data_IF_327313205527
#
_entry.id   IF_327313205527
#
_cell.length_a   1.000
_cell.length_b   1.000
_cell.length_c   1.000
_cell.angle_alpha   90.00
_cell.angle_beta   90.00
_cell.angle_gamma   90.00
#
_symmetry.space_group_name_H-M   'P 1'
#
loop_
_entity.id
_entity.type
_entity.pdbx_description
1 polymer ?
#
# COMPACT_ATOMS: atom_id res chain seq x y z
N UNK A 1 47.31 57.90 -23.89
CA UNK A 1 46.33 57.09 -23.25
C UNK A 1 45.72 56.45 -24.29
N UNK A 2 45.17 55.12 -24.67
CA UNK A 2 45.15 54.43 -25.56
C UNK A 2 44.15 53.44 -24.39
N UNK A 3 43.04 53.52 -24.97
CA UNK A 3 42.05 52.25 -23.92
C UNK A 3 41.42 51.48 -24.86
N UNK A 4 42.03 50.25 -24.88
CA UNK A 4 41.40 48.73 -24.69
C UNK A 4 40.46 48.57 -23.77
N UNK A 5 38.47 48.75 -24.39
CA UNK A 5 37.87 47.78 -23.77
C UNK A 5 37.37 46.61 -23.97
N UNK A 6 37.40 45.74 -23.04
CA UNK A 6 37.38 44.01 -23.03
C UNK A 6 35.86 44.06 -22.45
N UNK A 7 34.99 44.05 -23.67
CA UNK A 7 33.48 43.35 -23.52
C UNK A 7 33.47 42.09 -23.00
N UNK A 8 33.77 41.54 -21.84
CA UNK A 8 33.41 40.67 -21.55
C UNK A 8 32.04 40.11 -21.48
N UNK A 9 31.30 39.50 -22.61
CA UNK A 9 29.88 38.97 -22.68
C UNK A 9 29.62 37.70 -21.33
N UNK A 10 28.86 38.33 -20.30
CA UNK A 10 28.35 37.67 -18.99
C UNK A 10 26.93 37.06 -19.72
N UNK A 11 26.82 35.69 -20.54
CA UNK A 11 25.72 35.32 -20.53
C UNK A 11 25.60 33.78 -20.04
N UNK A 12 26.55 33.61 -19.25
CA UNK A 12 26.39 32.35 -18.39
C UNK A 12 25.26 31.74 -17.53
N UNK A 13 24.20 32.70 -17.09
CA UNK A 13 22.88 33.08 -15.90
C UNK A 13 21.68 32.36 -16.64
N UNK A 14 21.42 32.30 -17.77
CA UNK A 14 20.01 32.47 -18.38
C UNK A 14 19.94 30.71 -19.22
N UNK A 15 21.25 30.22 -19.38
CA UNK A 15 21.56 28.77 -20.07
C UNK A 15 20.91 27.73 -18.44
N UNK A 16 21.56 27.76 -17.43
CA UNK A 16 21.45 27.36 -16.55
C UNK A 16 19.75 27.32 -15.86
N UNK A 17 19.11 28.24 -15.69
CA UNK A 17 17.66 28.46 -15.81
C UNK A 17 16.98 27.69 -16.63
N UNK A 18 16.97 27.68 -18.35
CA UNK A 18 16.62 27.35 -19.22
C UNK A 18 16.74 25.47 -19.01
N UNK A 19 17.64 25.01 -18.77
CA UNK A 19 17.72 23.61 -18.20
C UNK A 19 17.52 23.22 -17.27
N UNK A 20 16.94 23.66 -16.11
CA UNK A 20 16.41 23.52 -15.12
C UNK A 20 14.81 23.31 -15.23
N UNK A 21 14.17 24.65 -16.16
CA UNK A 21 13.38 24.27 -16.66
C UNK A 21 12.86 23.83 -17.31
N UNK A 22 13.05 23.39 -18.07
CA UNK A 22 13.04 21.70 -19.15
C UNK A 22 13.36 20.66 -18.59
N UNK A 23 13.89 20.41 -17.77
CA UNK A 23 14.30 19.02 -16.93
C UNK A 23 12.92 18.66 -15.67
N UNK A 24 12.66 19.98 -15.04
CA UNK A 24 11.47 20.29 -14.21
C UNK A 24 10.09 19.34 -15.14
N UNK A 25 9.60 20.47 -16.34
CA UNK A 25 8.97 20.16 -17.63
C UNK A 25 8.83 18.97 -17.97
N UNK A 26 9.89 18.27 -18.04
CA UNK A 26 10.18 16.66 -18.73
C UNK A 26 9.56 15.75 -17.48
N UNK A 27 10.27 16.01 -15.95
CA UNK A 27 9.77 15.56 -14.88
C UNK A 27 7.92 15.24 -14.67
N UNK A 28 7.99 16.62 -14.60
CA UNK A 28 5.80 16.56 -14.69
C UNK A 28 4.87 15.81 -15.82
N UNK A 29 6.08 15.97 -16.81
CA UNK A 29 4.99 14.97 -18.05
C UNK A 29 5.03 13.83 -17.80
N UNK A 30 6.20 13.39 -17.56
CA UNK A 30 6.71 11.98 -17.52
C UNK A 30 5.45 11.50 -15.90
N UNK A 31 5.68 11.93 -15.04
CA UNK A 31 4.58 11.81 -13.93
C UNK A 31 3.14 11.64 -14.52
N UNK A 32 2.54 13.11 -14.83
CA UNK A 32 1.25 13.01 -15.58
C UNK A 32 1.29 12.07 -16.51
N UNK A 33 2.08 11.44 -17.45
CA UNK A 33 1.99 9.97 -17.96
C UNK A 33 1.57 8.85 -17.27
N UNK A 34 2.89 8.39 -16.59
CA UNK A 34 2.41 7.84 -15.35
C UNK A 34 1.22 7.67 -14.80
N UNK A 35 0.58 8.45 -14.23
CA UNK A 35 -0.90 8.79 -13.82
C UNK A 35 -1.32 7.90 -14.11
N UNK A 36 -1.46 8.85 -15.72
CA UNK A 36 -2.72 8.23 -16.41
C UNK A 36 -2.51 6.88 -16.95
N UNK A 37 -0.88 6.26 -17.01
CA UNK A 37 -1.37 4.95 -16.88
C UNK A 37 -1.69 3.99 -16.14
N UNK A 38 -0.97 4.23 -14.85
CA UNK A 38 -1.93 3.57 -13.44
C UNK A 38 -3.33 3.90 -13.62
N UNK A 39 -3.99 4.85 -14.09
CA UNK A 39 -5.72 5.37 -14.27
C UNK A 39 -6.26 4.41 -14.93
N UNK A 40 -5.36 3.99 -16.09
CA UNK A 40 -6.28 3.18 -17.21
C UNK A 40 -6.58 2.18 -16.86
N UNK A 41 -5.11 1.52 -16.49
CA UNK A 41 -5.12 0.24 -15.28
C UNK A 41 -6.26 0.06 -14.58
N UNK A 42 -5.89 1.00 -13.14
CA UNK A 42 -7.61 1.04 -12.58
C UNK A 42 -8.41 0.66 -13.16
N UNK A 43 -9.04 1.56 -14.14
CA UNK A 43 -10.22 1.33 -14.90
C UNK A 43 -10.05 0.52 -15.26
N UNK A 44 -9.35 -0.13 -16.17
CA UNK A 44 -9.58 -1.73 -16.84
C UNK A 44 -9.95 -2.84 -15.76
N UNK A 45 -9.60 -2.90 -14.82
CA UNK A 45 -9.49 -3.66 -13.69
C UNK A 45 -11.09 -3.69 -13.22
N UNK A 46 -11.17 -2.84 -12.63
CA UNK A 46 -12.37 -2.17 -12.26
C UNK A 46 -13.62 -2.75 -13.32
N UNK A 47 -13.81 -2.51 -14.75
CA UNK A 47 -14.47 -2.74 -15.69
C UNK A 47 -14.24 -4.52 -15.84
N UNK A 48 -13.55 -5.24 -15.56
CA UNK A 48 -13.35 -6.72 -15.60
C UNK A 48 -14.05 -7.29 -14.31
N UNK A 49 -14.21 -6.37 -13.02
CA UNK A 49 -14.58 -6.73 -11.83
C UNK A 49 -16.30 -6.80 -12.01
N UNK A 50 -16.89 -6.63 -12.89
CA UNK A 50 -18.16 -6.26 -13.65
C UNK A 50 -19.37 -5.44 -12.49
N UNK A 51 -18.64 -4.29 -12.02
CA UNK A 51 -19.33 -2.91 -11.52
C UNK A 51 -20.17 -2.44 -12.47
N UNK A 52 -21.22 -2.68 -12.08
CA UNK A 52 -22.29 -2.11 -13.52
C UNK A 52 -21.76 -0.06 -13.01
N UNK A 53 -21.34 1.02 -12.05
CA UNK A 53 -21.13 2.07 -11.67
C UNK A 53 -19.94 2.39 -12.89
N UNK A 54 -19.31 1.68 -13.16
CA UNK A 54 -17.79 1.78 -13.74
C UNK A 54 -18.15 2.13 -15.21
N UNK A 55 -19.48 1.62 -15.94
CA UNK A 55 -19.83 2.01 -17.11
C UNK A 55 -19.81 3.30 -17.51
N UNK A 56 -20.32 4.37 -16.63
CA UNK A 56 -20.57 5.77 -16.47
C UNK A 56 -19.64 6.71 -16.88
N UNK A 57 -19.62 7.75 -18.09
CA UNK A 57 -18.87 8.74 -18.17
C UNK A 57 -18.43 8.99 -16.83
N UNK A 58 -19.46 9.86 -16.18
CA UNK A 58 -19.21 10.16 -14.82
C UNK A 58 -18.48 9.62 -13.55
N UNK A 59 -18.24 8.29 -13.51
CA UNK A 59 -17.66 7.72 -13.13
C UNK A 59 -15.78 8.13 -13.14
N UNK A 60 -15.43 7.42 -14.79
CA UNK A 60 -14.38 7.80 -15.47
C UNK A 60 -13.98 9.22 -15.43
N UNK A 61 -14.42 10.24 -15.04
CA UNK A 61 -14.04 12.16 -14.89
C UNK A 61 -13.81 11.76 -13.12
N UNK A 62 -14.54 11.42 -12.65
CA UNK A 62 -14.80 11.24 -11.07
C UNK A 62 -13.28 10.73 -10.59
N UNK A 63 -13.04 9.70 -11.42
CA UNK A 63 -11.64 8.64 -10.77
C UNK A 63 -10.46 9.36 -11.48
N UNK A 64 -10.56 9.95 -12.86
CA UNK A 64 -9.60 10.82 -12.96
C UNK A 64 -8.81 11.84 -12.35
N UNK A 65 -9.92 12.50 -11.69
CA UNK A 65 -10.62 13.84 -10.87
C UNK A 65 -9.56 13.15 -9.44
N UNK A 66 -9.86 12.62 -9.05
CA UNK A 66 -8.82 11.45 -7.62
C UNK A 66 -7.89 11.23 -8.12
N UNK A 67 -7.36 10.87 -9.04
CA UNK A 67 -6.01 10.98 -9.43
C UNK A 67 -4.85 12.09 -9.32
N UNK A 68 -5.78 13.00 -10.49
CA UNK A 68 -5.32 14.48 -10.31
C UNK A 68 -5.12 15.21 -8.78
N UNK A 69 -6.19 14.91 -8.08
CA UNK A 69 -6.29 15.74 -6.55
C UNK A 69 -5.11 15.31 -5.89
N UNK A 70 -4.84 14.15 -5.99
CA UNK A 70 -3.49 13.07 -5.05
C UNK A 70 -1.83 13.87 -5.74
N UNK A 71 -1.03 13.70 -5.35
CA UNK A 71 0.40 13.87 -5.56
C UNK A 71 0.68 12.65 -6.82
N UNK A 72 2.73 13.20 -7.05
CA UNK A 72 2.57 11.50 -8.37
C UNK A 72 2.80 10.60 -7.73
N UNK A 73 2.99 10.46 -6.06
CA UNK A 73 3.70 9.28 -5.85
C UNK A 73 2.27 8.73 -5.08
N UNK A 74 1.26 8.54 -5.24
CA UNK A 74 0.05 7.98 -5.13
C UNK A 74 -0.13 6.98 -6.14
N UNK A 75 0.13 7.62 -7.84
CA UNK A 75 0.08 6.23 -8.70
C UNK A 75 1.24 5.69 -8.56
N UNK A 76 2.48 5.92 -7.84
CA UNK A 76 3.64 5.35 -8.33
C UNK A 76 3.03 3.79 -6.87
N UNK A 77 3.07 3.79 -5.85
CA UNK A 77 2.72 3.31 -4.74
C UNK A 77 1.53 2.44 -4.10
N UNK A 78 0.54 3.22 -5.27
CA UNK A 78 -0.78 2.21 -5.46
C UNK A 78 -0.47 0.67 -5.88
N UNK A 79 -1.34 -0.01 -4.92
CA UNK A 79 -1.13 -1.45 -5.55
C UNK A 79 -2.13 -1.86 -6.79
N UNK A 80 -1.87 -1.48 -7.75
CA UNK A 80 -3.15 -1.51 -9.17
C UNK A 80 -3.87 -3.11 -9.05
N UNK A 81 -3.53 -3.59 -8.72
CA UNK A 81 -4.18 -5.35 -8.77
C UNK A 81 -5.73 -5.80 -7.99
N UNK A 82 -5.53 -4.47 -6.94
CA UNK A 82 -6.63 -4.09 -5.85
C UNK A 82 -7.66 -2.78 -6.28
N UNK A 83 -7.65 -2.79 -7.45
CA UNK A 83 -8.36 -1.19 -7.81
C UNK A 83 -9.55 -1.10 -7.07
N UNK A 84 -10.06 -1.61 -6.19
CA UNK A 84 -10.98 -1.29 -5.10
C UNK A 84 -10.41 -0.33 -4.54
N UNK A 85 -9.26 -0.47 -3.76
CA UNK A 85 -8.97 0.53 -2.50
C UNK A 85 -8.25 1.65 -3.10
N UNK A 86 -8.28 1.92 -4.27
CA UNK A 86 -8.61 3.06 -5.27
C UNK A 86 -10.03 3.93 -4.81
N UNK A 87 -10.96 2.93 -4.98
CA UNK A 87 -12.48 3.46 -4.68
C UNK A 87 -12.98 3.67 -2.94
N UNK A 88 -11.92 2.90 -2.34
CA UNK A 88 -12.13 3.02 -0.72
C UNK A 88 -11.29 4.62 -0.23
N UNK A 89 -10.18 4.94 -1.14
CA UNK A 89 -9.72 6.01 -0.97
C UNK A 89 -10.31 7.26 -1.40
N UNK A 90 -11.23 6.87 -2.65
CA UNK A 90 -11.60 8.18 -3.32
C UNK A 90 -12.97 8.07 -2.22
N UNK A 91 -13.61 7.46 -1.66
CA UNK A 91 -15.09 7.26 -0.91
C UNK A 91 -14.40 8.41 0.86
N UNK A 92 -13.64 7.86 1.08
CA UNK A 92 -12.76 8.17 1.88
C UNK A 92 -12.41 9.34 2.29
N UNK A 93 -12.23 10.18 1.09
CA UNK A 93 -11.78 11.45 0.69
C UNK A 93 -13.01 12.03 0.44
N UNK A 94 -13.98 11.49 0.04
CA UNK A 94 -15.45 12.37 -0.31
C UNK A 94 -16.52 12.30 1.11
N UNK A 95 -16.41 11.23 1.81
CA UNK A 95 -16.71 11.43 2.94
C UNK A 95 -16.12 12.32 4.22
N UNK A 96 -15.14 12.56 3.87
CA UNK A 96 -14.42 13.57 5.26
C UNK A 96 -14.64 15.03 4.36
N UNK A 97 -15.30 15.27 3.24
CA UNK A 97 -15.80 16.45 3.56
C UNK A 97 -16.78 17.20 4.43
N UNK A 98 -17.63 16.42 4.38
CA UNK A 98 -19.00 16.63 5.35
C UNK A 98 -17.99 16.94 6.95
N UNK A 99 -17.72 18.37 7.46
CA UNK A 99 -17.55 18.24 8.96
C UNK A 99 -17.75 17.38 10.21
N UNK A 100 -19.13 16.99 9.81
CA UNK A 100 -19.76 15.73 11.14
C UNK A 100 -19.29 14.74 10.99
N UNK A 101 -18.47 14.41 9.89
CA UNK A 101 -17.88 12.45 9.48
C UNK A 101 -15.98 12.60 9.91
N UNK A 102 -15.28 13.67 11.01
CA UNK A 102 -14.08 13.96 10.48
C UNK A 102 -14.01 13.70 11.94
N UNK A 103 -12.52 12.69 12.20
CA UNK A 103 -12.01 11.78 10.98
C UNK A 103 -12.99 10.89 10.57
N UNK A 104 -12.60 10.67 9.33
CA UNK A 104 -13.19 9.57 8.13
C UNK A 104 -11.96 8.13 8.32
N UNK A 105 -12.41 7.17 8.61
CA UNK A 105 -11.11 6.22 8.32
C UNK A 105 -11.99 5.10 8.38
N UNK A 106 -11.49 3.43 7.64
CA UNK A 106 -11.28 2.35 7.65
C UNK A 106 -10.61 1.52 7.87
N UNK A 107 -10.53 0.08 8.51
CA UNK A 107 -9.69 -0.84 8.92
C UNK A 107 -9.80 -2.03 8.00
N UNK A 108 -8.77 -2.65 7.85
CA UNK A 108 -9.16 -4.01 7.24
C UNK A 108 -8.12 -5.15 7.76
N UNK A 109 -7.88 -6.24 7.85
CA UNK A 109 -6.92 -7.07 7.71
C UNK A 109 -6.12 -7.24 6.69
N UNK A 110 -4.94 -7.63 6.27
CA UNK A 110 -4.32 -7.47 5.40
C UNK A 110 -3.25 -8.33 5.42
N UNK A 111 -2.48 -9.19 4.70
CA UNK A 111 -1.33 -9.74 4.92
C UNK A 111 -0.13 -9.72 3.68
N UNK A 112 1.23 -9.50 4.43
CA UNK A 112 2.23 -9.86 3.31
C UNK A 112 2.53 -10.98 3.20
N UNK A 113 2.88 -11.60 2.07
CA UNK A 113 3.24 -12.82 1.37
C UNK A 113 4.89 -12.63 1.54
N UNK A 114 5.64 -13.60 2.46
CA UNK A 114 6.94 -13.89 2.10
C UNK A 114 7.09 -14.35 1.24
N UNK A 115 8.42 -14.09 0.74
CA UNK A 115 8.98 -14.44 -0.77
C UNK A 115 10.04 -15.68 -0.04
N UNK A 116 10.03 -16.90 -0.44
CA UNK A 116 11.04 -18.12 -0.25
C UNK A 116 12.54 -17.15 -0.53
N UNK A 117 13.38 -17.11 -0.27
CA UNK A 117 14.44 -16.70 -0.33
C UNK A 117 14.92 -17.67 -1.28
N UNK A 118 15.11 -17.44 -2.66
CA UNK A 118 15.72 -18.41 -3.76
C UNK A 118 17.04 -18.71 -3.91
N UNK A 119 18.04 -18.73 -2.04
CA UNK A 119 18.99 -18.87 -1.96
C UNK A 119 19.76 -20.34 -2.62
N UNK A 120 19.72 -20.81 -3.57
CA UNK A 120 20.48 -21.83 -4.58
C UNK A 120 22.14 -21.86 -3.85
N UNK A 121 21.87 -22.21 -2.85
CA UNK A 121 23.47 -22.49 -2.84
C UNK A 121 23.72 -24.70 -3.59
N UNK A 122 24.57 -24.90 -4.08
CA UNK A 122 24.39 -26.23 -4.20
C UNK A 122 25.55 -26.99 -3.64
N UNK A 123 24.83 -28.02 -3.66
CA UNK A 123 25.44 -28.90 -2.92
C UNK A 123 25.05 -30.10 -3.98
N UNK A 124 26.19 -30.44 -5.11
CA UNK A 124 26.47 -31.68 -5.84
C UNK A 124 26.40 -33.03 -4.65
N UNK A 125 26.63 -33.95 -4.31
CA UNK A 125 26.56 -35.27 -4.67
C UNK A 125 25.74 -36.19 -3.99
N UNK A 126 25.14 -36.99 -5.16
CA UNK A 126 25.10 -38.88 -4.69
C UNK A 126 23.40 -39.03 -4.87
N UNK A 127 23.54 -39.96 -6.10
CA UNK A 127 22.53 -40.22 -7.06
C UNK A 127 21.68 -41.20 -5.72
N UNK A 128 20.55 -41.19 -6.07
CA UNK A 128 19.28 -42.35 -5.26
C UNK A 128 18.16 -42.25 -5.94
N UNK A 129 17.10 -43.54 -6.34
CA UNK A 129 16.16 -42.94 -7.24
C UNK A 129 14.64 -42.15 -6.92
N UNK A 130 14.13 -41.69 -8.24
CA UNK A 130 12.91 -41.15 -7.87
C UNK A 130 12.07 -42.01 -6.92
N UNK A 131 11.48 -41.18 -6.05
CA UNK A 131 10.27 -41.40 -5.73
C UNK A 131 9.88 -39.50 -4.89
N UNK A 132 8.58 -39.62 -6.17
CA UNK A 132 8.31 -37.79 -5.97
C UNK A 132 7.61 -37.36 -4.96
N UNK A 133 8.00 -36.30 -4.41
CA UNK A 133 7.09 -35.55 -3.62
C UNK A 133 7.58 -33.97 -3.50
N UNK A 134 7.69 -33.28 -4.99
CA UNK A 134 8.68 -32.09 -5.01
C UNK A 134 7.06 -30.74 -5.15
N UNK A 135 6.00 -31.26 -4.43
CA UNK A 135 4.99 -30.11 -5.04
C UNK A 135 4.48 -29.31 -3.72
N UNK A 136 5.07 -29.74 -2.53
CA UNK A 136 4.03 -29.48 -1.05
C UNK A 136 5.16 -27.78 -0.64
N UNK A 137 5.92 -27.03 -1.17
CA UNK A 137 6.02 -25.39 -1.04
C UNK A 137 5.32 -24.74 -1.76
N UNK A 138 5.01 -24.66 -2.70
CA UNK A 138 4.41 -23.98 -3.31
C UNK A 138 2.83 -23.61 -3.24
N UNK A 139 2.02 -25.10 -2.39
CA UNK A 139 0.40 -25.09 -2.19
C UNK A 139 0.10 -24.19 -0.68
N UNK A 140 1.86 -24.10 0.16
CA UNK A 140 1.52 -23.17 1.39
C UNK A 140 1.80 -21.65 1.56
N UNK A 141 1.96 -21.31 0.47
CA UNK A 141 1.97 -19.82 -0.21
C UNK A 141 0.44 -19.34 -0.96
N UNK A 142 -0.20 -20.45 -1.30
CA UNK A 142 -1.59 -19.74 -2.08
C UNK A 142 -2.91 -19.95 -0.98
N UNK A 143 -2.34 -19.68 0.35
CA UNK A 143 -3.60 -19.41 1.19
C UNK A 143 -3.23 -18.09 1.64
N UNK A 144 -3.05 -17.41 1.51
CA UNK A 144 -3.11 -16.13 1.78
C UNK A 144 -4.92 -15.77 2.11
N UNK A 145 -5.43 -16.19 2.87
CA UNK A 145 -6.97 -15.38 3.41
C UNK A 145 -7.40 -14.05 3.40
N UNK A 146 -6.26 -13.09 3.17
CA UNK A 146 -6.06 -11.93 3.15
C UNK A 146 -5.54 -10.87 2.47
N UNK A 147 -6.44 -10.05 1.72
CA UNK A 147 -5.68 -9.56 0.74
C UNK A 147 -4.53 -8.66 0.84
N UNK A 148 -3.57 -8.39 -0.06
CA UNK A 148 -2.22 -7.63 0.46
C UNK A 148 -2.59 -6.00 0.64
N UNK A 149 -1.61 -5.56 1.26
CA UNK A 149 -2.31 -4.06 1.69
C UNK A 149 -1.93 -3.30 0.24
N UNK A 150 -2.79 -2.12 0.38
CA UNK A 150 -3.25 -1.22 -0.44
C UNK A 150 -1.72 -0.28 -1.10
N UNK A 151 -0.76 -0.79 -0.16
CA UNK A 151 0.54 -0.18 -0.81
C UNK A 151 1.14 -0.64 -0.22
N UNK A 152 2.54 -1.00 -1.01
CA UNK A 152 3.50 -1.41 -0.11
C UNK A 152 3.54 -3.13 -0.72
N UNK A 153 4.33 -3.02 -1.84
CA UNK A 153 5.40 -4.28 -2.36
C UNK A 153 6.50 -4.08 -1.86
N UNK A 154 6.93 -3.46 -0.34
CA UNK A 154 7.99 -2.89 0.09
C UNK A 154 9.30 -4.59 0.31
N UNK A 155 10.55 -4.26 0.27
CA UNK A 155 11.11 -5.38 0.76
C UNK A 155 11.22 -5.20 2.44
N UNK A 156 10.56 -4.18 3.05
CA UNK A 156 10.57 -4.16 4.35
C UNK A 156 9.25 -5.17 5.22
N UNK A 157 8.31 -5.07 4.53
CA UNK A 157 7.33 -5.76 5.03
C UNK A 157 7.65 -6.91 4.35
N UNK A 158 8.34 -7.68 3.84
CA UNK A 158 8.06 -8.78 3.35
C UNK A 158 9.25 -9.39 4.25
N UNK A 159 10.30 -8.62 4.83
CA UNK A 159 11.53 -9.13 5.48
C UNK A 159 11.07 -9.33 6.94
N UNK A 160 9.90 -8.94 7.20
CA UNK A 160 9.08 -8.44 8.66
C UNK A 160 8.19 -10.47 8.60
N UNK A 161 7.92 -10.47 7.54
CA UNK A 161 6.60 -11.05 7.15
C UNK A 161 7.39 -12.71 7.40
N UNK A 162 9.01 -12.60 6.40
CA UNK A 162 9.59 -13.68 6.81
C UNK A 162 9.94 -13.95 8.26
N UNK A 163 10.88 -12.60 9.12
CA UNK A 163 11.00 -13.20 10.21
C UNK A 163 9.79 -13.79 11.18
N UNK A 164 8.81 -13.17 10.66
CA UNK A 164 7.86 -13.43 11.85
C UNK A 164 7.41 -15.20 11.40
N UNK A 165 7.39 -15.54 10.18
CA UNK A 165 7.63 -17.03 9.94
C UNK A 165 8.69 -17.70 10.36
N UNK A 166 9.63 -17.57 10.48
CA UNK A 166 10.89 -17.89 11.34
C UNK A 166 11.07 -18.14 12.25
N UNK A 167 10.46 -17.20 13.45
CA UNK A 167 10.09 -17.03 14.93
C UNK A 167 9.43 -18.20 15.27
N UNK A 168 8.62 -18.69 14.36
CA UNK A 168 7.69 -19.95 15.07
C UNK A 168 8.18 -20.95 15.09
N UNK A 169 9.58 -20.79 14.51
CA UNK A 169 10.27 -22.55 13.98
C UNK A 169 11.43 -22.85 15.25
N UNK A 170 11.36 -21.76 15.95
CA UNK A 170 12.36 -21.41 17.18
C UNK A 170 11.93 -22.29 18.67
N UNK A 171 10.52 -21.54 18.57
CA UNK A 171 9.78 -22.35 19.83
C UNK A 171 9.38 -24.13 19.69
N UNK A 172 10.52 -24.71 19.61
CA UNK A 172 10.77 -26.51 20.16
C UNK A 172 10.67 -26.78 20.99
N UNK A 173 9.84 -26.87 21.93
CA UNK A 173 8.74 -27.36 22.78
C UNK A 173 7.44 -27.74 22.56
N UNK A 174 7.18 -28.50 22.53
CA UNK A 174 5.30 -28.76 22.48
C UNK A 174 4.32 -28.14 22.12
N UNK A 175 3.49 -29.46 21.43
CA UNK A 175 2.22 -29.34 20.81
C UNK A 175 2.19 -28.61 19.27
N UNK A 176 1.73 -29.49 18.36
CA UNK A 176 0.68 -29.48 17.26
C UNK A 176 1.44 -28.38 15.99
N UNK A 177 2.12 -28.65 15.21
CA UNK A 177 1.91 -29.13 13.45
C UNK A 177 1.38 -27.79 12.85
N UNK A 178 1.28 -26.33 13.27
CA UNK A 178 0.71 -25.27 12.57
C UNK A 178 1.53 -24.68 11.92
N UNK A 179 0.90 -24.14 10.07
CA UNK A 179 1.62 -24.05 9.70
C UNK A 179 2.25 -22.57 9.66
N UNK A 180 3.23 -22.01 9.76
CA UNK A 180 3.53 -20.50 9.35
C UNK A 180 2.32 -19.93 9.24
N UNK A 181 1.32 -19.07 9.82
CA UNK A 181 0.48 -18.78 9.60
C UNK A 181 1.05 -17.09 9.65
N UNK A 182 1.83 -16.31 8.06
CA UNK A 182 2.07 -14.82 8.54
C UNK A 182 0.98 -14.43 9.43
N UNK A 183 1.51 -13.38 10.40
CA UNK A 183 0.52 -12.61 11.47
C UNK A 183 -0.24 -11.65 10.63
N UNK A 184 -1.41 -11.55 10.73
CA UNK A 184 -2.11 -10.88 10.19
C UNK A 184 -1.75 -9.52 10.65
N UNK A 185 -1.65 -8.58 9.52
CA UNK A 185 -1.42 -7.35 9.89
C UNK A 185 -2.76 -6.35 9.81
N UNK A 186 -2.88 -4.97 10.15
CA UNK A 186 -3.81 -4.15 9.54
C UNK A 186 -3.65 -2.88 8.91
N UNK A 187 -4.69 -2.78 8.07
CA UNK A 187 -4.35 -1.39 7.33
C UNK A 187 -5.44 -0.59 7.57
N UNK A 188 -4.87 0.54 8.07
CA UNK A 188 -5.85 1.25 8.62
C UNK A 188 -5.46 2.90 7.66
N UNK A 189 -6.74 3.52 7.12
CA UNK A 189 -6.89 4.10 5.97
C UNK A 189 -7.27 5.78 6.73
N UNK A 190 -7.17 6.44 7.09
CA UNK A 190 -7.46 7.71 7.36
C UNK A 190 -7.84 8.63 6.60
N UNK A 191 -8.92 9.67 6.39
CA UNK A 191 -9.19 10.73 5.47
C UNK A 191 -9.65 11.94 6.78
N UNK A 192 -9.08 13.30 6.44
CA UNK A 192 -9.35 14.18 7.28
C UNK A 192 -9.14 15.36 6.89
N UNK A 193 -9.00 16.53 7.48
CA UNK A 193 -8.92 18.04 6.67
C UNK A 193 -6.98 17.68 7.08
N UNK A 194 -6.05 18.10 6.02
CA UNK A 194 -5.26 18.47 6.30
C UNK A 194 -4.10 19.23 7.05
N UNK A 195 -3.20 19.29 7.98
CA UNK A 195 -2.99 20.49 8.91
C UNK A 195 -1.59 20.36 9.46
N UNK A 196 -0.90 21.30 10.14
CA UNK A 196 0.31 20.72 10.82
C UNK A 196 0.00 19.65 12.06
N UNK A 197 0.88 18.96 12.27
CA UNK A 197 0.80 18.00 13.11
C UNK A 197 -0.23 16.77 12.67
N UNK A 198 -1.01 17.25 12.00
CA UNK A 198 -2.05 15.70 11.70
C UNK A 198 -1.76 14.40 11.99
N UNK A 199 0.10 14.25 11.17
CA UNK A 199 0.21 13.11 11.39
C UNK A 199 0.94 12.17 12.54
N UNK A 200 1.70 13.53 13.63
CA UNK A 200 2.19 13.02 14.92
C UNK A 200 0.83 12.83 15.86
N UNK A 201 0.04 13.46 16.08
CA UNK A 201 -1.67 13.13 16.36
C UNK A 201 -2.09 11.57 16.09
N UNK A 202 -2.19 11.17 14.44
CA UNK A 202 -2.39 9.79 13.94
C UNK A 202 -1.46 8.81 14.58
N UNK A 203 0.02 8.81 14.91
CA UNK A 203 1.17 8.16 15.19
C UNK A 203 0.82 7.97 17.16
N UNK A 204 1.02 9.07 17.43
CA UNK A 204 0.23 9.45 18.48
C UNK A 204 -0.62 8.26 19.27
N UNK A 205 -2.02 8.68 18.46
CA UNK A 205 -2.92 7.39 18.88
C UNK A 205 -2.53 6.07 18.48
N UNK A 206 -1.96 5.83 17.87
CA UNK A 206 -1.62 4.35 17.52
C UNK A 206 -0.81 3.69 18.54
N UNK A 207 0.02 4.97 18.84
CA UNK A 207 1.11 4.33 19.91
C UNK A 207 0.02 4.12 21.16
N UNK A 208 -1.01 5.02 21.14
CA UNK A 208 -1.75 4.56 22.72
C UNK A 208 -2.78 2.96 22.46
N UNK A 209 -2.86 2.99 21.44
CA UNK A 209 -3.43 2.11 21.11
C UNK A 209 -2.35 0.71 21.34
N UNK A 210 -1.34 0.73 21.38
CA UNK A 210 -0.39 -0.61 21.50
C UNK A 210 -0.24 -0.84 19.82
N UNK A 211 -0.38 -0.35 19.23
CA UNK A 211 -0.37 -0.65 17.86
C UNK A 211 1.23 -0.12 17.50
N UNK A 212 1.79 -1.13 16.68
CA UNK A 212 2.85 -0.80 16.06
C UNK A 212 2.81 -0.45 14.31
N UNK A 213 3.45 0.35 14.12
CA UNK A 213 3.48 0.77 12.48
C UNK A 213 4.61 0.22 11.64
N UNK A 214 3.82 -0.41 10.94
CA UNK A 214 5.24 -0.77 10.18
C UNK A 214 5.35 -0.23 8.78
N UNK A 215 4.57 0.28 8.18
CA UNK A 215 4.44 1.35 7.30
C UNK A 215 3.42 2.40 7.05
N UNK A 216 4.14 2.83 6.60
CA UNK A 216 2.85 4.22 6.39
C UNK A 216 3.33 5.38 5.17
N UNK A 217 1.88 5.90 4.44
CA UNK A 217 1.97 6.82 3.48
C UNK A 217 0.75 7.66 3.44
N UNK A 218 1.46 8.94 3.39
CA UNK A 218 0.77 10.07 3.86
C UNK A 218 0.60 10.90 2.11
N UNK A 219 -0.75 11.34 1.82
CA UNK A 219 -0.85 12.01 0.85
C UNK A 219 -1.44 13.18 0.79
N UNK A 220 -1.15 14.62 1.27
CA UNK A 220 -2.35 15.36 0.55
C UNK A 220 -2.67 16.20 0.07
N UNK A 221 -3.91 15.66 -0.75
CA UNK A 221 -4.61 16.22 -1.70
C UNK A 221 -4.13 17.73 -2.08
N UNK A 222 -4.32 18.58 -3.40
CA UNK A 222 -4.75 19.96 -3.50
C UNK A 222 -6.09 20.58 -3.20
N UNK A 223 -6.51 19.59 -2.72
CA UNK A 223 -8.33 20.35 -2.08
C UNK A 223 -7.97 20.92 -0.53
N UNK A 224 -7.05 20.30 0.37
CA UNK A 224 -6.59 20.43 1.05
C UNK A 224 -6.99 19.25 2.41
N UNK A 225 -6.93 17.92 2.25
CA UNK A 225 -7.30 17.05 2.20
C UNK A 225 -6.00 16.32 3.13
N UNK A 226 -6.39 15.16 3.92
CA UNK A 226 -5.00 14.23 3.93
C UNK A 226 -5.82 12.97 3.81
N UNK A 227 -4.78 11.63 3.35
CA UNK A 227 -5.22 10.79 3.10
C UNK A 227 -4.12 9.72 3.29
N UNK A 228 -4.22 9.29 4.62
CA UNK A 228 -2.87 8.73 6.02
C UNK A 228 -3.46 7.46 6.04
N UNK A 229 -2.24 6.29 5.46
CA UNK A 229 -2.53 4.93 5.22
C UNK A 229 -1.17 3.92 6.17
N UNK A 230 -1.97 3.35 7.14
CA UNK A 230 -0.81 2.86 8.41
C UNK A 230 -1.12 0.98 8.37
N UNK A 231 -0.15 0.58 7.80
CA UNK A 231 0.04 -0.69 8.13
C UNK A 231 0.53 -1.22 9.34
N UNK A 232 -0.01 -1.56 10.17
CA UNK A 232 0.65 -2.18 11.93
C UNK A 232 0.05 -3.09 12.11
N UNK A 233 0.85 -4.05 13.34
CA UNK A 233 0.30 -4.96 14.05
C UNK A 233 0.65 -4.57 15.38
N UNK A 234 0.31 -5.70 15.87
CA UNK A 234 0.14 -5.33 17.72
C UNK A 234 -1.72 -5.13 18.31
N UNK A 235 -2.68 -5.41 17.16
CA UNK A 235 -3.40 -5.78 17.16
C UNK A 235 -4.42 -7.06 17.77
N UNK A 236 -4.68 -7.30 18.81
CA UNK A 236 -5.43 -8.62 19.41
C UNK A 236 -6.34 -8.87 18.56
N UNK A 237 -5.68 -10.30 18.36
CA UNK A 237 -6.59 -11.04 17.49
C UNK A 237 -8.08 -11.94 18.27
N UNK A 238 -7.86 -11.60 19.75
CA UNK A 238 -8.86 -12.44 20.22
C UNK A 238 -10.47 -12.08 19.92
N UNK A 239 -10.92 -10.39 19.61
CA UNK A 239 -11.82 -10.31 19.54
C UNK A 239 -12.23 -10.32 18.20
N UNK A 240 -11.77 -10.78 17.35
CA UNK A 240 -12.68 -11.83 16.20
C UNK A 240 -12.81 -12.77 15.70
N UNK A 241 -12.21 -13.70 16.88
CA UNK A 241 -12.97 -14.90 17.01
C UNK A 241 -14.45 -14.97 18.30
N UNK A 242 -14.46 -14.21 18.50
CA UNK A 242 -15.87 -14.21 19.48
C UNK A 242 -17.16 -13.99 18.62
N UNK A 243 -16.71 -12.46 17.63
CA UNK A 243 -17.80 -12.16 16.51
C UNK A 243 -17.97 -12.94 15.75
N UNK A 244 -17.98 -14.13 15.61
CA UNK A 244 -17.69 -15.33 14.58
C UNK A 244 -18.62 -16.41 15.23
N UNK A 245 -18.64 -16.84 16.17
CA UNK A 245 -19.54 -17.65 16.95
C UNK A 245 -20.90 -17.44 18.29
N UNK A 246 -21.81 -16.49 17.46
CA UNK A 246 -22.84 -16.87 17.61
C UNK A 246 -23.66 -17.72 17.24
N UNK A 247 -23.56 -19.26 17.73
CA UNK A 247 -24.76 -20.53 17.21
C UNK A 247 -25.96 -19.74 17.56
N UNK A 248 -26.92 -19.23 16.79
CA UNK A 248 -28.19 -19.06 17.24
C UNK A 248 -28.72 -20.39 16.64
N UNK A 249 -29.18 -20.96 17.90
CA UNK A 249 -29.78 -22.29 17.41
C UNK A 249 -29.97 -22.47 19.20
N UNK A 250 -31.92 -22.21 19.66
CA UNK A 250 -32.26 -23.33 20.49
C UNK A 250 -34.27 -22.74 19.64
N UNK A 251 -34.52 -22.76 18.87
CA UNK A 251 -35.67 -23.25 18.61
C UNK A 251 -35.94 -24.35 19.43
N UNK A 252 -37.15 -24.64 20.68
CA UNK A 252 -37.32 -25.79 21.09
C UNK A 252 -38.34 -25.61 21.33
N UNK A 253 -39.51 -25.96 20.59
CA UNK A 253 -41.09 -26.75 20.42
C UNK A 253 -41.60 -25.74 21.97
#
# INVERSE_FOLDING_TARGET
MVMEDATESCSSWAAVDSSQAHTRQQQQQQQQRHKLDVYNEVLRRLREDGRPEVQSPSFEDGLWNHFNRLPARYALDVNVERAEDVLIHKKLLELAKEPANRPVFAVRLVQVSPVPDGSQADFSDSDAPEIGDSQSTSAYFRQSVHPPPAFGSSPNLEALALEASRQQVQDEDNFANSPPYPRPMHEITFSTHDKPKLLSLLTSLLAELGLNIQEAHAFSTTDGYSLDVFVVDGWPCEVMMFLSFTPKGKDIF
#
